data_IF_331264843790
#
_entry.id   IF_331264843790
#
_cell.length_a   1.000
_cell.length_b   1.000
_cell.length_c   1.000
_cell.angle_alpha   90.00
_cell.angle_beta   90.00
_cell.angle_gamma   90.00
#
_symmetry.space_group_name_H-M   'P 1'
#
loop_
_entity.id
_entity.type
_entity.pdbx_description
1 polymer ?
#
# COMPACT_ATOMS: atom_id res chain seq x y z
N UNK A 1 17.89 19.92 -8.95
CA UNK A 1 16.54 19.88 -10.22
C UNK A 1 15.51 20.89 -9.51
N UNK A 2 15.17 21.26 -10.36
CA UNK A 2 13.95 22.23 -10.25
C UNK A 2 12.70 21.49 -9.99
N UNK A 3 11.53 21.69 -9.00
CA UNK A 3 9.93 21.07 -8.50
C UNK A 3 9.20 21.08 -9.30
N UNK A 4 8.88 20.21 -9.89
CA UNK A 4 7.64 20.38 -10.84
C UNK A 4 6.39 20.09 -9.71
N UNK A 5 5.91 21.41 -10.32
CA UNK A 5 4.48 21.60 -9.55
C UNK A 5 3.36 20.49 -9.69
N UNK A 6 2.86 19.93 -9.08
CA UNK A 6 1.84 19.22 -8.33
C UNK A 6 0.37 19.32 -9.60
N UNK A 7 -0.12 18.67 -10.04
CA UNK A 7 -1.12 18.74 -11.16
C UNK A 7 -2.40 19.15 -10.20
N UNK A 8 -3.30 20.55 -10.30
CA UNK A 8 -4.71 20.46 -9.71
C UNK A 8 -5.46 19.83 -10.32
N UNK A 9 -6.93 19.12 -9.20
CA UNK A 9 -7.75 18.74 -9.69
C UNK A 9 -8.53 19.34 -9.99
N UNK A 10 -9.41 19.75 -11.06
CA UNK A 10 -10.67 20.01 -11.70
C UNK A 10 -12.06 19.53 -10.67
N UNK A 11 -11.81 18.36 -10.38
CA UNK A 11 -13.14 18.18 -9.28
C UNK A 11 -12.63 18.11 -7.78
N UNK A 12 -11.25 18.55 -7.52
CA UNK A 12 -11.19 18.53 -6.13
C UNK A 12 -10.86 17.33 -5.92
N UNK A 13 -10.50 16.38 -6.25
CA UNK A 13 -10.58 14.76 -5.71
C UNK A 13 -9.35 14.54 -6.15
N UNK A 14 -8.21 13.70 -4.94
CA UNK A 14 -7.57 13.10 -5.61
C UNK A 14 -6.64 11.97 -4.81
N UNK A 15 -5.95 11.18 -5.70
CA UNK A 15 -5.61 9.62 -4.96
C UNK A 15 -4.06 10.28 -4.85
N UNK A 16 -4.31 9.86 -3.60
CA UNK A 16 -2.92 10.62 -2.46
C UNK A 16 -2.24 9.10 -2.00
N UNK A 17 -0.92 9.62 -1.93
CA UNK A 17 -0.05 8.26 -1.48
C UNK A 17 1.37 8.91 -0.85
N UNK A 18 1.34 8.49 0.32
CA UNK A 18 2.70 8.84 0.96
C UNK A 18 3.51 7.30 1.84
N UNK A 19 4.73 7.58 1.60
CA UNK A 19 5.47 6.24 1.81
C UNK A 19 6.66 6.40 2.91
N UNK A 20 6.79 5.63 3.35
CA UNK A 20 8.45 5.57 4.53
C UNK A 20 9.62 5.33 3.74
N UNK A 21 10.75 6.19 4.09
CA UNK A 21 11.87 6.26 3.44
C UNK A 21 12.80 5.38 3.07
N UNK A 22 13.11 5.35 2.37
CA UNK A 22 13.66 3.47 1.81
C UNK A 22 13.21 2.43 1.80
N UNK A 23 11.34 2.61 1.62
CA UNK A 23 10.56 1.93 2.06
C UNK A 23 10.01 0.98 3.39
N UNK A 24 11.08 1.64 4.50
CA UNK A 24 11.16 1.79 5.53
C UNK A 24 9.23 1.65 6.29
N UNK A 25 9.15 0.34 7.01
CA UNK A 25 7.68 0.69 7.63
C UNK A 25 7.10 2.02 8.49
N UNK A 26 6.43 2.20 8.19
CA UNK A 26 5.41 3.82 8.85
C UNK A 26 4.72 3.44 9.89
N UNK A 27 4.54 1.95 9.90
CA UNK A 27 3.81 1.32 11.05
C UNK A 27 4.06 -0.12 11.60
N UNK A 28 4.48 0.08 12.92
CA UNK A 28 5.42 -1.06 13.05
C UNK A 28 4.09 -1.58 14.44
N UNK A 29 3.34 -1.04 14.77
CA UNK A 29 2.49 -1.92 15.27
C UNK A 29 0.64 -1.64 14.93
N UNK A 30 -0.04 -2.12 15.92
CA UNK A 30 -1.10 -1.71 15.69
C UNK A 30 -1.84 -0.58 16.21
N UNK A 31 -1.15 0.29 17.16
CA UNK A 31 -1.15 1.50 17.79
C UNK A 31 -0.59 2.28 16.46
N UNK A 32 0.45 2.00 15.82
CA UNK A 32 0.84 3.48 14.81
C UNK A 32 -0.48 3.68 13.95
N UNK A 33 -0.92 2.45 13.84
CA UNK A 33 -1.99 2.87 12.31
C UNK A 33 -3.57 2.87 12.94
N UNK A 34 -3.78 2.76 14.66
CA UNK A 34 -4.57 3.89 15.33
C UNK A 34 -4.63 5.15 15.24
N UNK A 35 -3.65 5.54 15.51
CA UNK A 35 -3.35 6.82 16.22
C UNK A 35 -2.99 7.71 14.84
N UNK A 36 -2.56 7.31 13.39
CA UNK A 36 -2.39 7.60 12.21
C UNK A 36 -4.40 7.77 11.99
N UNK A 37 -5.01 6.95 12.06
CA UNK A 37 -6.18 7.05 11.87
C UNK A 37 -6.63 8.36 12.73
N UNK A 38 -6.54 8.35 13.85
CA UNK A 38 -7.06 9.38 14.93
C UNK A 38 -6.95 10.56 14.34
N UNK A 39 -5.57 10.90 13.77
CA UNK A 39 -4.92 12.40 13.81
C UNK A 39 -5.55 12.35 12.27
N UNK A 40 -6.20 11.56 11.44
CA UNK A 40 -6.70 11.36 9.86
C UNK A 40 -7.94 12.24 9.84
N UNK A 41 -8.80 11.75 11.01
CA UNK A 41 -10.10 11.94 11.79
C UNK A 41 -10.48 13.55 11.87
N UNK A 42 -9.27 14.23 12.58
CA UNK A 42 -9.37 15.10 13.15
C UNK A 42 -8.61 16.03 12.23
N UNK A 43 -7.58 15.94 11.29
CA UNK A 43 -7.30 16.56 10.13
C UNK A 43 -8.69 17.06 8.99
N UNK A 44 -9.19 15.47 8.94
CA UNK A 44 -10.50 15.54 7.98
C UNK A 44 -11.42 16.47 8.17
N UNK A 45 -11.69 16.27 9.99
CA UNK A 45 -12.99 17.60 10.58
C UNK A 45 -12.39 19.22 10.19
N UNK A 46 -11.03 19.34 10.86
CA UNK A 46 -10.15 20.46 10.86
C UNK A 46 -10.16 21.57 9.36
N UNK A 47 -10.23 20.77 7.79
CA UNK A 47 -10.12 21.02 6.82
C UNK A 47 -11.33 20.87 6.07
N UNK A 48 -12.48 19.69 6.50
CA UNK A 48 -13.76 19.72 6.14
C UNK A 48 -13.46 18.37 4.99
N UNK A 49 -12.80 17.85 4.52
CA UNK A 49 -11.93 17.07 3.51
C UNK A 49 -13.55 15.55 3.88
N UNK A 50 -13.26 15.53 2.37
CA UNK A 50 -14.20 13.92 2.35
C UNK A 50 -13.39 13.13 2.06
N UNK A 51 -13.08 11.46 2.64
CA UNK A 51 -12.76 10.72 2.11
C UNK A 51 -13.28 9.66 2.10
N UNK A 52 -13.05 9.05 0.55
CA UNK A 52 -13.76 8.04 -0.33
C UNK A 52 -13.06 6.72 0.35
N UNK A 53 -11.70 6.71 0.42
CA UNK A 53 -11.32 5.21 0.15
C UNK A 53 -9.42 5.64 0.82
N UNK A 54 -9.41 4.15 1.73
CA UNK A 54 -8.04 4.26 2.23
C UNK A 54 -7.65 2.87 2.44
N UNK A 55 -6.53 2.83 2.35
CA UNK A 55 -5.63 1.87 2.99
C UNK A 55 -4.44 2.04 3.73
N UNK A 56 -4.21 1.55 4.70
CA UNK A 56 -2.83 1.94 5.80
C UNK A 56 -2.16 0.57 5.72
N UNK A 57 -1.09 0.57 4.32
CA UNK A 57 -0.18 -0.68 4.21
C UNK A 57 1.14 -0.78 5.21
N UNK A 58 1.77 -1.44 5.52
CA UNK A 58 2.85 -1.39 6.43
C UNK A 58 4.19 -0.46 6.31
N UNK A 59 4.64 0.27 5.26
CA UNK A 59 5.59 1.00 4.40
C UNK A 59 5.04 2.17 3.74
N UNK A 60 3.24 2.36 3.64
CA UNK A 60 2.92 3.36 2.88
C UNK A 60 0.74 3.36 3.18
N UNK A 61 0.62 4.68 2.30
CA UNK A 61 -1.04 4.83 2.68
C UNK A 61 -1.66 5.35 1.19
N UNK A 62 -2.33 4.89 0.82
CA UNK A 62 -3.58 5.20 0.23
C UNK A 62 -4.44 6.27 0.48
N UNK A 63 -4.59 7.39 0.25
CA UNK A 63 -6.09 7.71 0.00
C UNK A 63 -6.93 8.35 -1.12
N UNK A 64 -7.99 7.93 -0.83
CA UNK A 64 -8.88 8.96 -2.03
C UNK A 64 -9.95 10.12 -1.53
N UNK A 65 -9.45 11.22 -1.58
CA UNK A 65 -9.87 12.24 -0.71
C UNK A 65 -10.80 13.42 -1.96
N UNK A 66 -11.40 13.95 -1.48
CA UNK A 66 -11.79 15.64 -1.80
C UNK A 66 -11.92 16.33 -0.71
N UNK A 67 -11.01 17.53 -1.62
CA UNK A 67 -11.41 19.22 -0.93
C UNK A 67 -12.59 19.73 -0.99
N UNK A 68 -12.76 20.86 0.51
CA UNK A 68 -13.52 21.38 -0.01
C UNK A 68 -13.48 22.66 -1.03
N UNK A 69 -12.53 23.11 -1.11
CA UNK A 69 -12.11 24.17 -1.80
C UNK A 69 -10.56 23.77 -2.52
N UNK A 70 -10.61 23.99 -4.03
CA UNK A 70 -9.25 23.76 -4.24
C UNK A 70 -8.29 24.79 -3.89
N UNK A 71 -7.25 23.40 -3.72
CA UNK A 71 -5.64 24.07 -3.44
C UNK A 71 -5.36 23.96 -1.91
N UNK A 72 -5.96 23.13 -1.13
CA UNK A 72 -6.39 22.80 0.43
C UNK A 72 -5.80 21.38 0.39
N UNK A 73 -5.09 20.60 -0.56
CA UNK A 73 -5.01 19.18 -0.20
C UNK A 73 -3.13 19.13 0.00
N UNK A 74 -2.48 20.48 -0.35
CA UNK A 74 -0.94 20.26 0.55
C UNK A 74 -0.96 20.78 1.95
N UNK A 75 -2.49 21.64 2.08
CA UNK A 75 -2.17 21.52 3.95
C UNK A 75 -3.05 21.03 4.50
N UNK A 76 -3.71 20.12 4.15
CA UNK A 76 -3.91 18.76 4.58
C UNK A 76 -2.95 17.67 4.91
N UNK A 77 -2.08 17.51 3.65
CA UNK A 77 -1.54 16.44 4.30
C UNK A 77 -0.04 16.63 4.69
N UNK A 78 0.40 18.36 5.21
CA UNK A 78 1.52 19.05 5.23
C UNK A 78 0.98 18.70 7.61
N UNK A 79 -0.30 19.10 7.70
CA UNK A 79 -0.92 18.70 9.01
C UNK A 79 -0.79 17.25 9.45
N UNK A 80 -1.13 16.47 8.43
CA UNK A 80 -1.22 15.05 8.57
C UNK A 80 -0.30 14.44 8.42
N UNK A 81 0.69 14.37 7.95
CA UNK A 81 2.36 13.94 7.88
C UNK A 81 2.91 14.66 9.24
N UNK A 82 2.92 16.05 9.81
CA UNK A 82 3.83 16.79 10.56
C UNK A 82 3.19 15.98 11.99
N UNK A 83 2.06 15.69 11.66
CA UNK A 83 1.36 15.81 13.08
C UNK A 83 1.80 13.86 13.51
N UNK A 84 1.75 13.45 12.41
CA UNK A 84 2.32 11.55 12.55
C UNK A 84 3.63 11.36 12.79
N UNK A 85 4.49 12.00 11.98
CA UNK A 85 5.55 12.23 12.14
C UNK A 85 6.71 12.51 13.53
N UNK A 86 6.03 13.92 14.29
CA UNK A 86 6.17 14.09 15.73
C UNK A 86 5.88 13.08 16.84
N UNK A 87 4.83 12.50 16.25
CA UNK A 87 4.03 11.45 17.41
C UNK A 87 5.18 9.95 17.17
N UNK A 88 5.53 9.74 15.92
CA UNK A 88 6.14 8.37 15.21
C UNK A 88 7.79 8.78 15.74
N UNK A 89 8.42 9.40 15.59
CA UNK A 89 9.37 9.80 16.31
C UNK A 89 9.98 9.69 18.03
N UNK A 90 8.90 10.33 18.21
CA UNK A 90 8.68 10.53 20.17
C UNK A 90 8.61 8.87 20.57
N UNK A 91 7.75 8.19 19.69
CA UNK A 91 7.01 6.61 20.79
C UNK A 91 8.44 5.66 20.44
N UNK A 92 8.63 6.30 18.68
CA UNK A 92 9.89 4.73 18.49
C UNK A 92 11.67 5.22 19.05
N UNK A 93 11.45 6.20 19.64
CA UNK A 93 12.94 7.13 19.94
C UNK A 93 14.14 7.24 18.24
N UNK A 94 13.31 8.12 17.50
CA UNK A 94 13.55 7.82 16.28
C UNK A 94 13.79 9.79 16.00
N UNK A 95 15.06 9.75 14.97
CA UNK A 95 15.26 11.31 14.35
C UNK A 95 14.75 11.31 12.69
N UNK A 96 14.43 12.44 12.32
CA UNK A 96 14.69 12.51 10.84
C UNK A 96 13.31 12.35 10.29
N UNK A 97 13.84 11.95 8.79
CA UNK A 97 12.60 12.00 8.11
C UNK A 97 11.66 10.53 7.69
N UNK A 98 10.56 10.37 8.38
CA UNK A 98 9.86 8.84 7.91
C UNK A 98 9.48 8.85 6.50
N UNK A 99 9.18 9.79 6.38
CA UNK A 99 8.36 9.72 4.94
C UNK A 99 9.39 10.35 3.70
N UNK A 100 9.26 9.67 2.37
CA UNK A 100 9.82 9.59 1.21
C UNK A 100 10.02 10.50 0.78
N UNK A 101 9.92 12.00 0.91
CA UNK A 101 9.86 13.17 0.31
C UNK A 101 8.36 13.88 0.69
N UNK A 102 7.93 14.27 -0.38
CA UNK A 102 6.29 14.85 -0.23
C UNK A 102 5.51 13.56 -0.64
N UNK A 103 4.00 13.91 -0.08
CA UNK A 103 3.52 13.01 -0.79
C UNK A 103 3.05 13.02 -2.31
N UNK A 104 2.99 11.75 -3.28
CA UNK A 104 2.42 11.86 -3.92
C UNK A 104 0.97 12.05 -4.42
N UNK A 105 0.70 13.00 -5.51
CA UNK A 105 -0.76 13.15 -5.45
C UNK A 105 -1.30 12.96 -7.49
N UNK A 106 -2.38 12.15 -7.32
CA UNK A 106 -2.73 12.12 -8.92
C UNK A 106 -4.37 13.00 -8.83
N UNK A 107 -4.27 13.65 -9.68
CA UNK A 107 -5.98 14.60 -10.50
C UNK A 107 -6.93 13.46 -10.44
N UNK A 108 -8.16 13.36 -9.86
CA UNK A 108 -9.45 12.10 -10.49
C UNK A 108 -10.17 13.14 -10.54
N UNK A 109 -10.53 13.29 -12.18
CA UNK A 109 -11.28 14.18 -13.10
C UNK A 109 -12.00 13.34 -13.68
N UNK A 110 -12.74 11.99 -13.05
CA UNK A 110 -13.82 11.42 -14.26
C UNK A 110 -14.66 10.34 -13.12
N UNK A 111 -15.44 10.02 -13.37
CA UNK A 111 -16.74 8.46 -12.46
C UNK A 111 -15.69 7.52 -12.43
N UNK A 112 -15.54 7.16 -13.91
CA UNK A 112 -14.38 5.92 -14.04
C UNK A 112 -13.38 5.65 -13.37
N UNK A 113 -12.31 6.67 -13.37
CA UNK A 113 -11.28 6.58 -12.65
C UNK A 113 -11.29 7.06 -11.77
N UNK A 114 -12.54 7.59 -10.46
CA UNK A 114 -13.00 7.39 -9.13
C UNK A 114 -13.38 5.86 -8.67
N UNK A 115 -14.07 5.28 -9.67
CA UNK A 115 -14.59 3.54 -9.06
C UNK A 115 -13.22 3.11 -9.13
N UNK A 116 -12.76 3.01 -10.46
CA UNK A 116 -11.14 2.44 -10.64
C UNK A 116 -10.28 2.26 -9.55
N UNK A 117 -10.01 3.73 -8.89
CA UNK A 117 -9.23 4.10 -7.60
C UNK A 117 -9.55 3.20 -6.34
N UNK A 118 -10.76 3.39 -5.93
CA UNK A 118 -11.82 2.84 -5.52
C UNK A 118 -11.26 1.52 -5.20
N UNK A 119 -11.51 0.67 -6.05
CA UNK A 119 -10.78 -0.72 -6.48
C UNK A 119 -9.87 -1.19 -5.82
N UNK A 120 -8.93 -0.20 -6.35
CA UNK A 120 -7.30 -0.31 -6.64
C UNK A 120 -6.89 0.06 -5.32
N UNK A 121 -7.68 0.98 -4.20
CA UNK A 121 -7.08 1.15 -3.15
C UNK A 121 -7.36 -0.34 -1.80
N UNK A 122 -8.91 -0.76 -2.35
CA UNK A 122 -9.13 -2.05 -1.49
C UNK A 122 -8.57 -2.92 -1.38
N UNK A 123 -8.27 -3.39 -3.06
CA UNK A 123 -7.40 -5.12 -3.40
C UNK A 123 -5.94 -4.90 -3.09
N UNK A 124 -5.12 -3.17 -2.53
CA UNK A 124 -3.98 -3.63 -2.06
C UNK A 124 -3.48 -4.20 -1.43
N UNK A 125 -3.89 -4.27 0.02
CA UNK A 125 -3.91 -5.28 1.09
C UNK A 125 -3.78 -7.15 0.26
N UNK A 126 -4.46 -6.86 -0.75
CA UNK A 126 -4.66 -8.66 -0.93
C UNK A 126 -3.97 -8.95 -2.22
N UNK A 127 -3.56 -7.87 -3.04
CA UNK A 127 -2.08 -7.47 -3.94
C UNK A 127 -0.34 -7.90 -3.34
N UNK A 128 -0.60 -7.12 -1.94
CA UNK A 128 0.29 -6.92 -1.04
C UNK A 128 0.53 -8.14 -0.28
N UNK A 129 -0.74 -9.07 -0.57
CA UNK A 129 -0.59 -10.51 0.38
C UNK A 129 -0.52 -10.16 1.82
N UNK A 130 -1.13 -9.22 2.20
CA UNK A 130 -1.85 -8.80 4.20
C UNK A 130 -3.37 -9.72 4.16
N UNK A 131 -4.07 -10.11 3.12
CA UNK A 131 -5.18 -10.57 3.13
C UNK A 131 -5.68 -11.43 1.98
N UNK A 132 -6.47 -12.75 2.15
CA UNK A 132 -7.15 -12.98 0.54
C UNK A 132 -8.22 -12.00 -0.25
N UNK A 133 -8.99 -11.57 0.59
CA UNK A 133 -10.25 -10.97 1.01
C UNK A 133 -9.65 -9.55 1.47
N UNK A 134 -10.47 -8.25 0.57
CA UNK A 134 -10.12 -6.91 1.23
C UNK A 134 -11.29 -7.03 2.85
N UNK A 135 -11.83 -7.50 2.65
CA UNK A 135 -13.36 -7.47 4.13
C UNK A 135 -11.56 -7.88 5.12
N UNK A 136 -11.04 -9.17 5.00
CA UNK A 136 -10.19 -9.19 6.16
C UNK A 136 -9.25 -8.26 6.75
N UNK A 137 -8.52 -7.08 6.04
CA UNK A 137 -7.89 -6.11 6.40
C UNK A 137 -8.19 -4.95 6.92
N UNK A 138 -8.60 -4.94 8.45
CA UNK A 138 -8.83 -3.95 8.89
C UNK A 138 -8.43 -2.55 9.19
N UNK A 139 -7.38 -2.46 8.07
CA UNK A 139 -6.67 -0.85 7.71
C UNK A 139 -7.51 -0.57 6.42
N UNK A 140 -7.99 -0.86 5.88
CA UNK A 140 -8.98 -0.77 4.52
C UNK A 140 -10.14 0.08 4.93
N UNK A 141 -10.52 0.69 4.18
CA UNK A 141 -12.08 1.62 3.83
C UNK A 141 -13.21 0.54 3.57
N UNK A 142 -12.84 -0.79 2.83
CA UNK A 142 -13.70 -1.83 2.52
C UNK A 142 -14.71 -2.01 3.10
N UNK A 143 -14.30 -2.54 4.72
CA UNK A 143 -15.53 -2.88 5.37
C UNK A 143 -16.47 -1.70 6.04
N UNK A 144 -16.17 -0.26 5.73
CA UNK A 144 -16.92 0.69 6.50
C UNK A 144 -17.96 0.94 5.71
N UNK A 145 -18.51 0.32 3.83
CA UNK A 145 -18.97 0.68 2.95
C UNK A 145 -20.34 -0.22 3.16
N UNK A 146 -20.26 -1.00 3.77
CA UNK A 146 -20.87 -2.23 4.17
C UNK A 146 -21.49 -2.05 5.84
N UNK A 147 -20.99 -0.41 6.57
CA UNK A 147 -21.52 -0.29 7.69
C UNK A 147 -22.47 0.48 7.72
N UNK A 148 -23.82 0.36 8.74
CA UNK A 148 -25.09 1.32 8.71
C UNK A 148 -24.05 2.90 9.23
N UNK A 149 -22.92 2.66 10.13
CA UNK A 149 -22.11 3.90 10.29
C UNK A 149 -20.85 4.11 9.59
N UNK A 150 -20.38 3.91 8.53
CA UNK A 150 -19.16 4.76 8.62
C UNK A 150 -18.53 5.67 9.06
N UNK A 151 -17.19 5.09 9.52
CA UNK A 151 -16.05 5.76 10.33
C UNK A 151 -15.31 6.98 9.59
N UNK A 152 -14.51 7.00 8.99
CA UNK A 152 -14.36 7.95 8.55
C UNK A 152 -14.38 8.41 6.43
N UNK A 153 -14.96 7.50 6.31
CA UNK A 153 -15.29 7.51 4.73
C UNK A 153 -16.66 8.23 4.63
N UNK A 154 -16.97 8.82 3.64
CA UNK A 154 -18.12 9.38 3.15
C UNK A 154 -18.36 9.09 1.74
N UNK A 155 -19.54 7.74 2.21
CA UNK A 155 -19.38 6.63 0.88
C UNK A 155 -20.59 7.03 -0.56
N UNK A 156 -21.21 8.20 0.08
CA UNK A 156 -22.42 8.97 -0.90
C UNK A 156 -21.57 9.00 -2.07
N UNK A 157 -20.98 9.53 -1.97
CA UNK A 157 -20.53 10.29 -3.77
C UNK A 157 -20.20 8.95 -4.40
N UNK A 158 -19.31 8.09 -3.33
CA UNK A 158 -18.75 6.56 -4.11
C UNK A 158 -19.80 5.76 -5.04
N UNK A 159 -21.09 6.17 -3.95
CA UNK A 159 -22.40 5.04 -4.23
C UNK A 159 -22.89 5.81 -5.63
N UNK A 160 -22.99 7.23 -5.50
CA UNK A 160 -22.96 7.71 -6.96
C UNK A 160 -22.89 7.14 -7.93
N UNK A 161 -21.93 6.56 -7.99
CA UNK A 161 -20.50 6.26 -9.18
C UNK A 161 -20.52 4.64 -8.90
N UNK A 162 -20.76 4.06 -8.29
CA UNK A 162 -20.39 2.76 -8.32
C UNK A 162 -22.11 2.27 -7.60
N UNK A 163 -23.42 1.52 -8.15
CA UNK A 163 -24.05 0.89 -7.49
C UNK A 163 -23.71 -0.30 -6.48
N UNK A 164 -24.70 0.44 -5.06
CA UNK A 164 -24.51 0.09 -4.19
C UNK A 164 -24.34 -2.06 -4.49
N UNK A 165 -25.68 -2.24 -4.75
CA UNK A 165 -25.62 -3.93 -4.95
C UNK A 165 -24.41 -4.49 -5.86
N UNK A 166 -24.00 -3.47 -6.60
CA UNK A 166 -22.74 -4.13 -7.50
C UNK A 166 -21.52 -3.65 -7.05
N UNK A 167 -21.34 -2.75 -5.66
CA UNK A 167 -20.32 -2.60 -5.16
C UNK A 167 -19.30 -4.00 -4.82
N UNK A 168 -19.68 -4.51 -4.36
CA UNK A 168 -18.65 -5.82 -3.68
C UNK A 168 -18.14 -6.69 -5.20
N UNK A 169 -19.15 -6.47 -6.07
CA UNK A 169 -18.48 -7.45 -7.21
C UNK A 169 -17.64 -6.52 -7.95
N UNK A 170 -17.67 -5.77 -7.90
CA UNK A 170 -17.22 -4.32 -9.11
C UNK A 170 -15.69 -4.46 -8.07
N UNK A 171 -16.16 -4.47 -6.71
CA UNK A 171 -14.40 -4.20 -6.01
C UNK A 171 -13.60 -5.45 -6.33
N UNK A 172 -14.03 -6.84 -6.23
CA UNK A 172 -13.51 -7.91 -6.45
C UNK A 172 -13.43 -8.34 -7.95
N UNK A 173 -13.54 -7.46 -8.64
CA UNK A 173 -13.25 -8.00 -10.10
C UNK A 173 -11.86 -7.61 -10.17
N UNK A 174 -11.21 -8.25 -11.42
CA UNK A 174 -9.84 -8.00 -11.99
C UNK A 174 -9.66 -6.97 -12.56
N UNK A 175 -8.25 -6.43 -11.80
CA UNK A 175 -7.61 -5.00 -12.48
C UNK A 175 -7.39 -5.26 -13.26
N UNK A 176 -7.35 -4.43 -14.67
CA UNK A 176 -7.17 -4.87 -15.82
C UNK A 176 -5.73 -3.89 -16.42
N UNK A 177 -5.04 -4.44 -17.56
CA UNK A 177 -4.13 -3.02 -17.72
C UNK A 177 -4.61 -1.82 -18.31
N UNK A 178 -5.85 -1.81 -18.87
CA UNK A 178 -6.29 -0.23 -19.26
C UNK A 178 -6.72 0.53 -17.74
N UNK A 179 -7.44 -0.31 -16.39
CA UNK A 179 -7.14 0.25 -15.71
C UNK A 179 -5.78 1.00 -14.77
N UNK A 180 -4.94 -0.32 -14.94
CA UNK A 180 -3.57 0.42 -14.36
C UNK A 180 -2.96 1.57 -15.70
N UNK A 181 -2.95 2.61 -15.90
CA UNK A 181 -3.04 3.39 -17.06
C UNK A 181 -2.73 4.40 -16.51
N UNK A 182 -3.85 4.60 -15.52
CA UNK A 182 -4.60 5.30 -14.73
C UNK A 182 -3.88 5.55 -13.58
N UNK A 183 -3.40 4.36 -13.11
CA UNK A 183 -2.58 4.14 -11.66
C UNK A 183 -1.15 4.46 -12.10
N UNK A 184 -0.41 5.26 -11.27
CA UNK A 184 1.14 5.28 -12.01
C UNK A 184 1.54 3.91 -11.65
N UNK A 185 2.05 3.00 -12.52
CA UNK A 185 2.59 2.08 -12.18
C UNK A 185 4.03 2.06 -11.44
N UNK A 186 4.87 3.03 -11.39
CA UNK A 186 5.83 3.11 -10.77
C UNK A 186 5.44 3.13 -9.27
N UNK A 187 4.43 3.29 -8.68
CA UNK A 187 4.30 3.12 -7.61
C UNK A 187 3.64 1.91 -7.19
N UNK A 188 3.17 0.77 -7.99
CA UNK A 188 3.21 -0.53 -7.91
C UNK A 188 4.67 -0.88 -7.30
N UNK A 189 5.17 -1.01 -6.02
CA UNK A 189 5.75 -2.06 -5.00
C UNK A 189 5.63 -3.27 -5.65
N UNK A 190 6.84 -3.68 -5.98
CA UNK A 190 6.32 -5.39 -5.78
C UNK A 190 5.41 -5.86 -4.93
N UNK A 191 4.79 -7.09 -4.90
CA UNK A 191 3.77 -6.86 -3.19
C UNK A 191 4.88 -6.73 -2.41
N UNK A 192 4.78 -5.86 -1.41
CA UNK A 192 5.36 -6.21 -0.38
C UNK A 192 4.73 -7.75 0.38
N UNK A 193 5.34 -9.03 0.32
CA UNK A 193 4.70 -9.98 1.25
C UNK A 193 4.90 -9.81 2.46
N UNK A 194 4.17 -9.96 3.71
CA UNK A 194 4.80 -9.98 5.19
C UNK A 194 5.68 -10.57 5.12
N UNK A 195 6.86 -10.76 5.87
CA UNK A 195 8.03 -11.39 6.17
C UNK A 195 7.93 -12.92 6.47
N UNK A 196 6.93 -12.60 7.99
CA UNK A 196 5.88 -14.32 8.47
C UNK A 196 5.68 -15.35 7.42
N UNK A 197 4.56 -14.38 6.10
CA UNK A 197 4.12 -14.60 5.04
C UNK A 197 4.66 -15.75 4.06
N UNK A 198 5.78 -14.61 3.76
CA UNK A 198 6.96 -14.93 2.76
C UNK A 198 7.55 -16.04 2.94
N UNK A 199 7.79 -16.19 4.56
CA UNK A 199 8.75 -17.43 4.77
C UNK A 199 8.02 -18.77 4.55
N UNK A 200 6.68 -18.56 5.15
CA UNK A 200 5.94 -19.76 5.04
C UNK A 200 5.44 -20.39 3.32
N UNK A 201 5.14 -18.89 2.84
CA UNK A 201 5.24 -19.56 1.68
C UNK A 201 6.49 -20.23 0.93
N UNK A 202 7.51 -19.41 0.98
CA UNK A 202 9.00 -20.76 0.90
C UNK A 202 9.36 -21.36 1.07
N UNK A 203 8.61 -21.88 2.49
CA UNK A 203 8.88 -23.49 2.43
C UNK A 203 7.75 -24.37 2.13
N UNK A 204 6.62 -23.54 1.54
CA UNK A 204 5.73 -24.53 0.48
C UNK A 204 6.11 -24.62 -0.45
N UNK A 205 7.06 -23.75 -0.97
CA UNK A 205 7.39 -23.68 -2.40
C UNK A 205 8.80 -24.60 -2.59
N UNK A 206 9.43 -24.45 -1.54
CA UNK A 206 11.02 -25.31 -1.87
C UNK A 206 10.39 -26.44 -1.58
N UNK A 207 9.58 -27.01 -0.51
CA UNK A 207 9.13 -27.73 0.50
C UNK A 207 10.16 -28.28 1.26
N UNK A 208 10.73 -27.16 1.42
CA UNK A 208 12.04 -27.36 2.80
C UNK A 208 11.85 -26.62 3.98
N UNK A 209 12.05 -27.36 5.15
CA UNK A 209 11.66 -26.31 6.64
C UNK A 209 12.19 -25.01 6.90
N UNK A 210 13.31 -25.17 5.71
CA UNK A 210 14.46 -23.70 6.15
C UNK A 210 14.88 -23.68 5.14
N UNK A 211 15.82 -22.12 4.90
CA UNK A 211 16.14 -22.04 3.54
C UNK A 211 17.59 -23.01 3.47
N UNK A 212 18.41 -23.27 4.87
CA UNK A 212 19.60 -23.82 4.83
C UNK A 212 19.42 -25.29 4.20
N UNK A 213 18.47 -26.28 4.46
CA UNK A 213 17.80 -27.44 3.66
C UNK A 213 17.69 -27.40 2.24
N UNK A 214 16.89 -25.87 2.16
CA UNK A 214 17.06 -25.72 0.58
C UNK A 214 18.67 -25.88 0.00
N UNK A 215 19.38 -24.70 0.37
CA UNK A 215 21.07 -24.83 0.31
C UNK A 215 21.82 -26.04 -0.58
N UNK A 216 20.80 -27.18 0.38
CA UNK A 216 21.96 -28.69 0.79
C UNK A 216 21.03 -29.20 -0.60
N UNK A 217 20.20 -28.77 -1.49
CA UNK A 217 19.82 -29.26 -2.59
C UNK A 217 20.46 -28.90 -3.49
N UNK A 218 20.57 -29.94 -5.14
CA UNK A 218 21.22 -29.32 -5.79
C UNK A 218 20.96 -28.48 -6.57
N UNK A 219 21.79 -27.81 -7.39
CA UNK A 219 21.73 -26.55 -8.15
C UNK A 219 20.72 -25.99 -8.67
N UNK A 220 19.95 -27.18 -9.87
CA UNK A 220 19.08 -27.06 -10.69
C UNK A 220 17.54 -26.93 -9.37
N UNK A 221 17.40 -27.69 -8.69
CA UNK A 221 16.48 -27.31 -7.30
C UNK A 221 16.81 -26.04 -6.72
N UNK A 222 17.47 -25.99 -6.44
CA UNK A 222 17.95 -24.53 -5.33
C UNK A 222 17.31 -22.97 -6.78
N UNK A 223 17.87 -23.46 -8.20
CA UNK A 223 17.45 -22.26 -9.38
C UNK A 223 16.22 -22.20 -9.30
N UNK A 224 15.26 -23.88 -9.25
CA UNK A 224 14.09 -23.58 -9.62
C UNK A 224 12.64 -22.82 -8.43
N UNK A 225 13.35 -23.40 -7.54
CA UNK A 225 13.15 -22.84 -6.12
C UNK A 225 13.30 -20.87 -6.05
N UNK A 226 13.76 -20.63 -6.63
CA UNK A 226 14.36 -18.83 -6.72
C UNK A 226 13.38 -18.57 -7.67
N UNK A 227 13.38 -19.38 -9.01
CA UNK A 227 13.01 -18.55 -9.83
C UNK A 227 11.06 -18.44 -9.56
N UNK A 228 10.89 -19.63 -8.81
CA UNK A 228 9.51 -19.57 -8.00
C UNK A 228 9.27 -18.37 -7.15
N UNK A 229 10.45 -18.30 -6.39
CA UNK A 229 10.33 -16.88 -5.50
C UNK A 229 10.05 -15.43 -5.89
N UNK A 230 11.18 -15.36 -6.76
CA UNK A 230 10.95 -14.31 -7.78
C UNK A 230 9.87 -14.18 -8.18
N UNK A 231 9.17 -14.71 -9.06
CA UNK A 231 7.96 -15.08 -10.29
C UNK A 231 6.71 -14.70 -8.79
N UNK A 232 6.88 -15.03 -7.99
CA UNK A 232 5.61 -14.88 -6.35
C UNK A 232 5.69 -13.48 -5.98
N UNK A 233 7.23 -12.73 -6.33
CA UNK A 233 7.38 -11.05 -5.99
C UNK A 233 8.45 -11.00 -4.67
N UNK A 234 8.29 -12.32 -3.83
CA UNK A 234 9.82 -11.99 -3.04
C UNK A 234 10.55 -11.34 -3.34
N UNK A 235 11.24 -10.45 -2.35
CA UNK A 235 12.13 -9.57 -2.52
C UNK A 235 13.78 -10.30 -1.90
N UNK A 236 14.68 -9.85 -2.62
CA UNK A 236 16.05 -10.06 -2.26
C UNK A 236 16.64 -10.34 -0.82
N UNK A 237 15.90 -9.36 0.09
CA UNK A 237 16.13 -9.20 1.25
C UNK A 237 15.52 -10.23 2.20
N UNK A 238 14.14 -10.41 1.55
CA UNK A 238 13.02 -11.65 2.26
C UNK A 238 13.91 -13.25 1.49
N UNK A 239 14.42 -13.03 0.67
CA UNK A 239 15.16 -14.48 0.45
C UNK A 239 16.49 -14.96 0.86
N UNK A 240 17.03 -13.58 0.84
CA UNK A 240 18.14 -13.78 2.08
C UNK A 240 18.45 -13.91 3.27
N UNK A 241 17.31 -13.41 3.85
CA UNK A 241 16.71 -13.94 5.33
C UNK A 241 16.59 -15.24 5.61
N UNK A 242 15.64 -15.90 4.58
CA UNK A 242 15.03 -16.82 4.70
C UNK A 242 16.26 -18.41 4.24
N UNK A 243 16.96 -17.74 3.25
CA UNK A 243 18.62 -18.69 3.06
C UNK A 243 19.75 -18.46 4.11
N UNK A 244 19.67 -17.60 5.43
CA UNK A 244 20.51 -17.21 6.00
C UNK A 244 22.01 -16.65 5.05
N UNK A 245 21.64 -16.49 4.06
CA UNK A 245 22.58 -15.55 3.61
C UNK A 245 22.64 -13.72 3.13
N UNK A 246 23.85 -13.19 2.91
CA UNK A 246 23.79 -11.95 2.92
C UNK A 246 23.25 -11.40 1.52
N UNK A 247 22.56 -9.94 1.64
CA UNK A 247 21.61 -9.75 0.40
C UNK A 247 22.56 -9.42 -1.51
N UNK A 248 23.60 -9.44 -0.76
CA UNK A 248 24.97 -9.38 -2.27
C UNK A 248 25.16 -10.61 -2.82
N UNK A 249 25.27 -12.12 -1.87
CA UNK A 249 25.24 -12.94 -2.29
C UNK A 249 24.04 -13.67 -2.66
N UNK A 250 23.12 -13.61 -2.18
CA UNK A 250 21.71 -13.64 -2.97
C UNK A 250 21.22 -13.25 -3.60
N UNK A 251 21.66 -12.06 -4.01
CA UNK A 251 21.55 -11.46 -5.57
C UNK A 251 22.35 -12.22 -7.32
N UNK A 252 23.50 -12.47 -6.23
CA UNK A 252 24.12 -12.96 -7.37
C UNK A 252 23.50 -14.55 -7.76
N UNK A 253 23.22 -15.56 -6.65
CA UNK A 253 22.43 -16.24 -6.77
C UNK A 253 21.04 -16.80 -7.46
N UNK A 254 20.58 -15.65 -7.14
CA UNK A 254 19.29 -15.21 -7.95
C UNK A 254 19.43 -15.20 -9.05
N UNK A 255 19.92 -14.07 -9.45
CA UNK A 255 20.60 -13.75 -11.18
C UNK A 255 20.91 -15.04 -12.01
N UNK A 256 21.82 -16.11 -11.20
CA UNK A 256 22.30 -16.73 -12.03
C UNK A 256 21.01 -17.53 -12.24
N UNK A 257 20.32 -17.77 -11.19
CA UNK A 257 19.34 -18.80 -11.42
C UNK A 257 18.10 -18.39 -12.38
N UNK A 258 18.02 -17.12 -12.80
CA UNK A 258 17.29 -16.20 -13.86
C UNK A 258 17.35 -16.11 -14.88
N UNK A 259 19.14 -16.26 -15.95
CA UNK A 259 19.31 -16.15 -16.53
C UNK A 259 19.55 -16.89 -17.28
#
# INVERSE_FOLDING_TARGET
MARTARKTSSTGVYHVMIRGNNKQEIFKNRQDKRVFYNILTRTKAKYRFKIYAYAFMGNHVHLLLKEPELGLVSAFMHDLETAYVVWFNAVHRQSGHLFQGRFKSKPVEDNEYLANVVRYIHQNPVKSGYCRHPRDYKYCSYYEFFSEKPGLIDPDDVFAVINRDEFEKFNLSRITGNDLKFLDVNDITKPHVPDQIAFDEMRSISQCSDGLQLLGLGMDEIFAAFRKFRKRGFSYRQIAEFILRSKSTTYRMVNSAVN
#
